data_IF_573500573285
#
_entry.id   IF_573500573285
#
_cell.length_a   1.000
_cell.length_b   1.000
_cell.length_c   1.000
_cell.angle_alpha   90.00
_cell.angle_beta   90.00
_cell.angle_gamma   90.00
#
_symmetry.space_group_name_H-M   'P 1'
#
loop_
_entity.id
_entity.type
_entity.pdbx_description
1 polymer ?
#
# COMPACT_ATOMS: atom_id res chain seq x y z
N UNK A 1 47.37 -22.10 -4.35
CA UNK A 1 46.51 -22.42 -3.49
C UNK A 1 46.88 -23.91 -3.18
N UNK A 2 47.65 -24.20 -2.21
CA UNK A 2 48.03 -25.73 -2.21
C UNK A 2 47.12 -26.40 -1.12
N UNK A 3 46.63 -27.61 -1.70
CA UNK A 3 45.65 -28.15 0.09
C UNK A 3 46.83 -29.21 0.87
N UNK A 4 46.83 -28.39 2.01
CA UNK A 4 47.49 -29.16 2.97
C UNK A 4 46.92 -31.02 3.27
N UNK A 5 47.77 -31.49 3.43
CA UNK A 5 48.23 -32.93 3.40
C UNK A 5 47.48 -33.85 4.71
N UNK A 6 46.39 -32.89 5.51
CA UNK A 6 45.77 -33.36 6.47
C UNK A 6 44.25 -32.45 7.38
N UNK A 7 44.01 -31.90 6.23
CA UNK A 7 42.89 -30.96 6.13
C UNK A 7 41.56 -31.86 5.52
N UNK A 8 40.34 -32.48 6.31
CA UNK A 8 38.87 -32.73 5.66
C UNK A 8 38.29 -31.38 5.35
N UNK A 9 37.21 -31.46 4.07
CA UNK A 9 36.66 -30.10 4.00
C UNK A 9 35.33 -30.91 3.35
N UNK A 10 34.57 -30.55 4.27
CA UNK A 10 33.53 -30.68 4.29
C UNK A 10 32.28 -29.57 3.53
N UNK A 11 31.22 -29.87 2.69
CA UNK A 11 30.34 -28.84 2.46
C UNK A 11 29.09 -29.52 2.62
N UNK A 12 28.56 -29.03 3.69
CA UNK A 12 27.17 -29.24 3.44
C UNK A 12 26.06 -28.33 2.64
N UNK A 13 25.39 -29.01 2.07
CA UNK A 13 23.77 -28.11 1.50
C UNK A 13 22.71 -28.46 2.45
N UNK A 14 22.21 -27.50 2.83
CA UNK A 14 20.53 -27.71 3.33
C UNK A 14 19.60 -27.32 2.36
N UNK A 15 18.66 -27.64 2.29
CA UNK A 15 17.56 -27.02 1.27
C UNK A 15 16.22 -27.49 2.53
N UNK A 16 15.78 -26.37 2.65
CA UNK A 16 14.13 -26.53 2.75
C UNK A 16 13.23 -25.97 2.20
N UNK A 17 11.79 -26.35 2.05
CA UNK A 17 10.92 -25.85 1.34
C UNK A 17 9.82 -25.87 2.29
N UNK A 18 8.90 -24.45 2.04
CA UNK A 18 7.76 -24.38 3.14
C UNK A 18 7.01 -23.74 1.87
N UNK A 19 5.34 -23.91 2.30
CA UNK A 19 4.58 -23.31 1.13
C UNK A 19 4.35 -21.78 2.15
N UNK A 20 4.03 -20.78 1.48
CA UNK A 20 4.00 -19.71 2.23
C UNK A 20 2.35 -20.10 3.12
N UNK A 21 2.76 -19.41 4.36
CA UNK A 21 1.44 -19.23 5.34
C UNK A 21 0.63 -17.76 5.77
N UNK A 22 1.17 -16.82 5.01
CA UNK A 22 0.99 -15.76 4.86
C UNK A 22 0.32 -14.95 3.89
N UNK A 23 -0.79 -14.11 3.39
CA UNK A 23 -0.71 -12.85 2.33
C UNK A 23 -1.08 -12.02 3.23
N UNK A 24 -0.36 -11.10 2.31
CA UNK A 24 -0.52 -9.20 3.36
C UNK A 24 -1.03 -9.10 1.43
N UNK A 25 -2.15 -7.67 1.84
CA UNK A 25 -2.52 -7.04 0.75
C UNK A 25 -2.67 -5.54 0.65
N UNK A 26 -1.75 -5.30 0.15
CA UNK A 26 -1.69 -3.83 0.39
C UNK A 26 -2.48 -2.74 -0.89
N UNK A 27 -3.70 -1.84 -0.04
CA UNK A 27 -4.37 -0.91 -1.04
C UNK A 27 -4.20 0.26 -0.21
N UNK A 28 -5.00 1.70 -1.43
CA UNK A 28 -4.64 2.72 -1.06
C UNK A 28 -6.29 2.95 -1.06
N UNK A 29 -6.59 4.17 -0.20
CA UNK A 29 -8.16 4.80 -0.53
C UNK A 29 -7.70 6.41 -0.58
N UNK A 30 -7.98 6.84 -1.84
CA UNK A 30 -8.16 8.30 -2.97
C UNK A 30 -8.89 9.18 -2.67
N UNK A 31 -9.09 10.53 -2.31
CA UNK A 31 -10.43 11.38 -2.78
C UNK A 31 -9.79 12.54 -2.93
N UNK A 32 -10.34 13.37 -3.95
CA UNK A 32 -10.08 15.08 -4.10
C UNK A 32 -11.59 15.55 -4.52
N UNK A 33 -11.09 16.89 -3.75
CA UNK A 33 -11.95 17.81 -3.80
C UNK A 33 -11.29 18.74 -3.60
N UNK A 34 -12.15 20.29 -3.98
CA UNK A 34 -11.42 21.22 -4.11
C UNK A 34 -11.68 22.16 -2.78
N UNK A 35 -12.70 21.63 -2.01
CA UNK A 35 -13.28 21.60 -0.69
C UNK A 35 -12.52 20.69 0.17
N UNK A 36 -11.01 21.50 1.24
CA UNK A 36 -10.42 20.43 2.28
C UNK A 36 -11.31 19.60 2.72
N UNK A 37 -12.20 20.05 3.42
CA UNK A 37 -13.27 19.40 4.61
C UNK A 37 -13.83 17.94 3.90
N UNK A 38 -14.82 18.18 2.45
CA UNK A 38 -15.11 17.32 1.50
C UNK A 38 -13.89 16.53 1.39
N UNK A 39 -12.87 17.02 0.89
CA UNK A 39 -12.04 15.66 0.84
C UNK A 39 -11.34 14.42 1.85
N UNK A 40 -11.36 15.01 3.24
CA UNK A 40 -11.21 14.45 4.21
C UNK A 40 -12.71 13.25 4.59
N UNK A 41 -13.42 13.97 4.35
CA UNK A 41 -15.00 13.24 4.51
C UNK A 41 -15.18 12.36 3.57
N UNK A 42 -14.79 12.49 2.43
CA UNK A 42 -15.15 11.60 1.02
C UNK A 42 -13.89 10.20 1.71
N UNK A 43 -13.05 10.66 1.98
CA UNK A 43 -11.93 9.48 2.22
C UNK A 43 -11.95 8.65 3.58
N UNK A 44 -12.81 9.36 4.34
CA UNK A 44 -13.18 8.92 5.75
C UNK A 44 -14.28 7.73 5.43
N UNK A 45 -15.33 8.25 4.66
CA UNK A 45 -16.49 7.19 3.91
C UNK A 45 -16.06 6.64 3.55
N UNK A 46 -15.57 6.17 2.05
CA UNK A 46 -14.57 5.09 1.21
C UNK A 46 -14.33 3.83 2.20
N UNK A 47 -13.07 4.83 3.39
CA UNK A 47 -12.62 3.54 4.42
C UNK A 47 -13.65 2.62 5.04
N UNK A 48 -14.80 3.90 5.62
CA UNK A 48 -14.96 3.17 6.63
C UNK A 48 -16.54 1.82 5.82
N UNK A 49 -16.68 2.02 4.53
CA UNK A 49 -17.37 1.56 3.29
C UNK A 49 -16.34 -0.11 3.25
N UNK A 50 -14.63 -0.04 3.08
CA UNK A 50 -13.74 -0.68 2.56
C UNK A 50 -14.25 -1.86 4.21
N UNK A 51 -14.23 -1.13 5.14
CA UNK A 51 -14.07 -2.21 6.94
C UNK A 51 -15.23 -2.24 6.55
N UNK A 52 -16.26 -1.83 6.56
CA UNK A 52 -17.53 -2.90 6.85
C UNK A 52 -17.80 -3.99 5.61
N UNK A 53 -17.94 -3.50 3.83
CA UNK A 53 -17.45 -4.88 3.15
C UNK A 53 -16.27 -5.79 3.97
N UNK A 54 -15.30 -5.76 4.23
CA UNK A 54 -13.97 -7.15 4.69
C UNK A 54 -14.94 -7.50 6.00
N UNK A 55 -15.67 -6.59 6.82
CA UNK A 55 -16.35 -7.15 7.99
C UNK A 55 -17.05 -8.16 7.68
N UNK A 56 -18.24 -8.40 6.68
CA UNK A 56 -18.93 -9.20 5.64
C UNK A 56 -18.15 -10.13 5.42
N UNK A 57 -17.25 -10.10 4.80
CA UNK A 57 -16.45 -11.83 4.46
C UNK A 57 -15.87 -12.13 5.68
N UNK A 58 -15.54 -11.71 6.62
CA UNK A 58 -15.13 -12.50 7.79
C UNK A 58 -13.45 -12.19 7.96
N UNK A 59 -13.41 -10.63 7.60
CA UNK A 59 -11.80 -10.18 8.48
C UNK A 59 -12.58 -9.32 9.34
N UNK A 60 -11.24 -8.74 10.18
CA UNK A 60 -11.71 -8.41 11.77
C UNK A 60 -11.08 -7.11 11.18
N UNK A 61 -11.50 -6.31 12.14
CA UNK A 61 -10.93 -4.04 12.51
C UNK A 61 -9.37 -4.91 12.83
N UNK A 62 -9.05 -6.03 13.09
CA UNK A 62 -7.21 -6.04 13.73
C UNK A 62 -6.35 -6.69 12.95
N UNK A 63 -7.22 -7.22 11.35
CA UNK A 63 -6.69 -7.61 10.08
C UNK A 63 -6.28 -6.30 8.82
N UNK A 64 -7.05 -5.24 9.22
CA UNK A 64 -6.98 -4.19 8.58
C UNK A 64 -6.41 -2.96 9.17
N UNK A 65 -5.09 -2.81 8.82
CA UNK A 65 -4.62 -1.40 9.66
C UNK A 65 -4.13 -0.42 8.54
N UNK A 66 -4.51 0.92 8.94
CA UNK A 66 -3.48 1.84 8.56
C UNK A 66 -2.27 2.14 8.52
N UNK A 67 -1.48 1.86 7.26
CA UNK A 67 0.02 2.32 7.16
C UNK A 67 0.48 3.12 7.25
N UNK A 68 -0.52 4.31 6.07
CA UNK A 68 -0.22 5.92 5.99
C UNK A 68 -1.46 6.97 6.15
N UNK A 69 -1.44 7.90 5.88
CA UNK A 69 -1.99 9.22 5.62
C UNK A 69 -1.19 10.31 5.83
N UNK A 70 -1.91 10.70 4.30
CA UNK A 70 -1.21 11.64 3.38
C UNK A 70 -2.39 12.61 2.72
N UNK A 71 -2.25 13.97 3.25
CA UNK A 71 -2.92 14.93 2.58
C UNK A 71 -2.11 16.39 1.70
N UNK A 72 -2.56 16.28 0.34
CA UNK A 72 -1.30 17.68 -0.58
C UNK A 72 -2.28 18.07 -1.33
N UNK A 73 -2.04 19.33 -1.70
CA UNK A 73 -2.81 20.06 -2.39
C UNK A 73 -2.40 19.51 -4.17
N UNK A 74 -3.75 19.31 -4.63
CA UNK A 74 -3.08 18.14 -6.29
C UNK A 74 -3.49 19.76 -7.24
N UNK A 75 -2.25 19.53 -8.12
CA UNK A 75 -2.24 20.43 -9.20
C UNK A 75 -2.25 19.36 -10.31
N UNK A 76 -2.98 19.95 -11.63
CA UNK A 76 -3.13 19.35 -13.04
C UNK A 76 -2.58 19.98 -14.38
N UNK A 77 -1.78 19.52 -15.09
CA UNK A 77 -1.39 19.86 -16.48
C UNK A 77 -1.71 20.00 -17.41
N UNK A 78 -2.53 21.49 -17.45
CA UNK A 78 -3.27 21.87 -18.81
C UNK A 78 -2.26 22.40 -20.06
N UNK A 79 -2.39 21.28 -21.14
CA UNK A 79 -1.70 21.72 -21.75
C UNK A 79 -2.37 23.16 -22.96
N UNK A 80 -1.61 24.35 -23.00
CA UNK A 80 -2.09 25.79 -24.01
C UNK A 80 -2.15 25.19 -25.40
N UNK A 81 -2.61 26.13 -26.05
CA UNK A 81 -2.42 26.41 -27.75
C UNK A 81 -1.20 26.43 -28.40
N UNK A 82 -0.42 26.98 -27.19
CA UNK A 82 1.58 27.52 -27.76
C UNK A 82 2.50 26.27 -27.44
N UNK A 83 2.08 25.05 -27.34
CA UNK A 83 2.72 24.23 -26.65
C UNK A 83 3.36 24.10 -25.35
N UNK A 84 2.96 25.18 -24.70
CA UNK A 84 3.59 25.82 -23.00
C UNK A 84 2.16 24.52 -22.22
N UNK A 85 2.69 24.05 -20.91
CA UNK A 85 1.75 23.41 -20.08
C UNK A 85 1.72 24.91 -18.59
N UNK A 86 0.63 24.71 -18.08
CA UNK A 86 0.26 24.94 -17.11
C UNK A 86 -0.71 24.46 -16.24
N UNK A 87 -0.04 24.58 -15.09
CA UNK A 87 -0.14 23.56 -13.26
C UNK A 87 -1.45 24.48 -12.81
N UNK A 88 -2.26 23.79 -13.08
CA UNK A 88 -3.73 24.36 -12.41
C UNK A 88 -4.30 23.66 -10.67
N UNK A 89 -4.48 24.38 -10.15
CA UNK A 89 -5.26 23.34 -8.76
C UNK A 89 -6.17 22.97 -8.91
N UNK A 90 -6.33 21.83 -8.79
CA UNK A 90 -7.50 20.72 -8.97
C UNK A 90 -7.87 20.61 -7.25
N UNK A 91 -7.62 20.79 -6.62
CA UNK A 91 -7.63 20.47 -5.29
C UNK A 91 -6.92 19.87 -4.17
N UNK A 92 -7.30 19.37 -2.82
CA UNK A 92 -6.72 18.49 -2.33
C UNK A 92 -7.41 16.93 -1.64
N UNK A 93 -5.57 16.21 -2.25
CA UNK A 93 -5.83 14.97 -2.42
C UNK A 93 -5.60 14.25 -0.85
N UNK A 94 -6.80 13.36 -0.63
CA UNK A 94 -6.64 13.30 0.64
C UNK A 94 -6.36 11.39 0.01
N UNK A 95 -4.98 10.38 1.21
CA UNK A 95 -4.34 9.34 0.60
C UNK A 95 -4.48 8.51 1.78
N UNK A 96 -4.95 7.46 2.22
CA UNK A 96 -5.03 6.37 3.23
C UNK A 96 -4.44 5.50 2.98
N UNK A 97 -3.54 4.83 3.15
CA UNK A 97 -2.16 3.41 2.91
C UNK A 97 -3.01 2.55 4.08
N UNK A 98 -3.18 0.91 3.51
CA UNK A 98 -3.63 0.46 4.16
C UNK A 98 -3.27 -1.27 3.94
N UNK A 99 -2.57 -2.17 4.38
CA UNK A 99 -1.98 -3.06 4.94
C UNK A 99 -3.00 -4.27 5.34
N UNK A 100 -3.87 -5.28 4.67
CA UNK A 100 -4.56 -6.36 5.23
C UNK A 100 -3.67 -7.37 5.41
N UNK A 101 -3.73 -8.43 6.65
CA UNK A 101 -3.42 -9.38 7.24
C UNK A 101 -4.26 -10.70 7.03
N UNK A 102 -3.90 -11.80 6.22
CA UNK A 102 -4.73 -13.22 6.36
C UNK A 102 -3.58 -14.07 6.60
N UNK A 103 -3.53 -14.65 7.94
CA UNK A 103 -3.24 -15.62 8.72
C UNK A 103 -4.03 -17.12 8.33
N UNK A 104 -4.63 -17.36 7.25
CA UNK A 104 -6.16 -18.48 6.62
C UNK A 104 -5.17 -18.78 5.06
N UNK A 105 -4.55 -19.81 5.08
CA UNK A 105 -3.64 -20.47 4.39
C UNK A 105 -3.64 -22.06 5.24
#
# INVERSE_FOLDING_TARGET
MIADKHTIQVKGIGRVSRTPDTIIIWMHVESCDTDYKRAVDSAAQQLNLIRANLGTIGFTKEDLKTTGFDIHARYDNIRQGDNTYKEVFIGYEVRHDLSLFSLRI
#
